data_IF_598445933659
#
_entry.id   IF_598445933659
#
_cell.length_a   1.000
_cell.length_b   1.000
_cell.length_c   1.000
_cell.angle_alpha   90.00
_cell.angle_beta   90.00
_cell.angle_gamma   90.00
#
_symmetry.space_group_name_H-M   'P 1'
#
loop_
_entity.id
_entity.type
_entity.pdbx_description
1 polymer ?
#
# COMPACT_ATOMS: atom_id res chain seq x y z
N UNK A 1 25.30 -22.44 -8.77
CA UNK A 1 25.44 -21.25 -9.36
C UNK A 1 24.49 -20.69 -9.58
N UNK A 2 23.82 -19.58 -8.42
CA UNK A 2 22.48 -19.00 -8.40
C UNK A 2 21.58 -18.92 -9.19
N UNK A 3 20.14 -18.78 -9.57
CA UNK A 3 19.97 -18.96 -11.13
C UNK A 3 19.87 -16.98 -10.68
N UNK A 4 19.47 -16.67 -12.25
CA UNK A 4 19.33 -14.99 -12.52
C UNK A 4 18.43 -14.47 -11.33
N UNK A 5 16.95 -15.05 -11.14
CA UNK A 5 16.05 -14.24 -10.28
C UNK A 5 16.72 -13.77 -8.73
N UNK A 6 17.10 -15.15 -8.28
CA UNK A 6 18.16 -14.67 -6.64
C UNK A 6 19.62 -13.80 -7.11
N UNK A 7 20.11 -13.50 -8.23
CA UNK A 7 21.37 -13.30 -8.65
C UNK A 7 20.74 -11.33 -8.96
N UNK A 8 19.72 -11.00 -9.44
CA UNK A 8 18.65 -9.93 -9.41
C UNK A 8 18.74 -9.72 -8.20
N UNK A 9 17.73 -9.98 -7.81
CA UNK A 9 16.96 -9.73 -6.13
C UNK A 9 18.11 -9.18 -4.95
N UNK A 10 19.32 -10.25 -5.20
CA UNK A 10 20.91 -10.11 -4.26
C UNK A 10 21.56 -8.75 -4.51
N UNK A 11 21.36 -8.32 -6.38
CA UNK A 11 22.12 -7.13 -6.51
C UNK A 11 21.26 -5.88 -6.98
N UNK A 12 19.91 -5.77 -6.05
CA UNK A 12 18.63 -4.81 -5.63
C UNK A 12 19.20 -4.37 -4.61
N UNK A 13 19.17 -5.60 -3.36
CA UNK A 13 19.30 -5.18 -2.28
C UNK A 13 20.76 -4.60 -1.98
N UNK A 14 21.71 -5.11 -2.62
CA UNK A 14 23.08 -4.25 -2.46
C UNK A 14 23.19 -2.99 -2.76
N UNK A 15 22.43 -2.76 -3.86
CA UNK A 15 22.61 -1.39 -4.23
C UNK A 15 21.73 -0.61 -3.41
N UNK A 16 20.61 -0.98 -2.86
CA UNK A 16 19.44 -0.33 -1.57
C UNK A 16 20.70 0.20 -0.46
N UNK A 17 21.50 -1.11 -0.05
CA UNK A 17 22.21 -0.91 0.96
C UNK A 17 23.18 0.51 0.42
N UNK A 18 23.63 0.49 -0.61
CA UNK A 18 24.88 1.27 -1.03
C UNK A 18 24.52 2.91 -1.02
N UNK A 19 23.16 3.28 -1.09
CA UNK A 19 22.49 4.54 -0.67
C UNK A 19 22.87 4.84 -0.05
N UNK A 20 22.95 4.01 1.78
CA UNK A 20 22.91 4.61 2.81
C UNK A 20 24.33 5.37 3.15
N UNK A 21 24.10 6.73 3.51
CA UNK A 21 25.20 7.29 4.12
C UNK A 21 25.56 7.42 5.10
N UNK A 22 26.35 8.27 6.14
CA UNK A 22 26.30 8.18 7.36
C UNK A 22 26.07 9.27 7.70
N UNK A 23 25.57 10.16 6.87
CA UNK A 23 25.35 11.79 7.68
C UNK A 23 23.20 11.66 7.30
N UNK A 24 22.86 10.58 6.60
CA UNK A 24 21.49 10.36 6.53
C UNK A 24 20.85 9.38 7.87
N UNK A 25 21.81 8.88 8.71
CA UNK A 25 21.48 8.41 9.63
C UNK A 25 21.25 9.09 11.32
N UNK A 26 20.12 8.57 11.32
CA UNK A 26 19.02 9.37 12.57
C UNK A 26 19.65 8.73 13.71
N UNK A 27 20.29 10.01 14.27
CA UNK A 27 20.75 9.37 15.71
C UNK A 27 20.03 9.02 17.06
N UNK A 28 20.53 8.54 18.00
CA UNK A 28 19.88 7.72 18.86
C UNK A 28 18.46 8.35 19.36
N UNK A 29 19.06 10.02 20.17
CA UNK A 29 17.81 10.57 20.75
C UNK A 29 16.51 10.86 19.76
N UNK A 30 16.77 11.13 18.34
CA UNK A 30 16.29 12.03 17.27
C UNK A 30 15.08 10.40 16.65
N UNK A 31 15.54 9.65 17.29
CA UNK A 31 14.64 8.32 16.57
C UNK A 31 12.98 8.15 17.47
N UNK A 32 13.43 8.69 18.65
CA UNK A 32 11.84 8.02 19.17
C UNK A 32 10.71 9.34 18.78
N UNK A 33 11.20 10.02 17.89
CA UNK A 33 10.41 11.72 17.89
C UNK A 33 10.28 11.34 15.77
N UNK A 34 10.64 10.35 15.94
CA UNK A 34 10.57 9.90 13.85
C UNK A 34 8.91 9.28 13.92
N UNK A 35 8.37 9.35 12.63
CA UNK A 35 7.34 8.33 12.73
C UNK A 35 7.52 8.16 10.51
N UNK A 36 6.70 7.29 10.24
CA UNK A 36 6.66 6.93 8.60
C UNK A 36 6.56 8.62 7.96
N UNK A 37 5.57 9.48 8.49
CA UNK A 37 5.33 10.83 8.02
C UNK A 37 7.05 11.60 7.55
N UNK A 38 7.58 10.99 7.79
CA UNK A 38 9.53 11.57 8.17
C UNK A 38 9.99 11.22 7.13
N UNK A 39 9.64 10.46 6.51
CA UNK A 39 10.58 8.95 5.10
C UNK A 39 9.93 9.36 3.95
N UNK A 40 11.20 10.20 2.97
CA UNK A 40 10.63 9.42 1.87
C UNK A 40 11.80 8.43 1.39
N UNK A 41 11.73 8.92 -0.48
CA UNK A 41 12.12 7.84 -1.16
C UNK A 41 13.89 7.75 -0.41
N UNK A 42 14.64 6.57 -0.69
CA UNK A 42 16.21 6.34 -0.53
C UNK A 42 16.11 6.38 1.22
N UNK A 43 15.04 6.51 1.95
CA UNK A 43 15.03 6.13 3.62
C UNK A 43 14.98 4.69 3.98
N UNK A 44 15.22 4.55 4.89
CA UNK A 44 15.35 2.64 5.90
C UNK A 44 14.99 2.75 7.07
N UNK A 45 14.04 2.00 7.50
CA UNK A 45 13.41 1.76 8.67
C UNK A 45 13.38 0.09 9.04
N UNK A 46 12.89 0.10 9.67
CA UNK A 46 12.80 -1.08 10.54
C UNK A 46 11.67 -1.60 11.24
N UNK A 47 10.92 -2.66 10.68
CA UNK A 47 9.71 -3.20 11.30
C UNK A 47 9.65 -4.19 11.30
N UNK A 48 8.95 -4.98 12.69
CA UNK A 48 9.33 -6.87 13.38
C UNK A 48 10.44 -7.52 13.04
N UNK A 49 11.57 -6.91 12.60
CA UNK A 49 12.96 -7.21 12.67
C UNK A 49 13.88 -7.44 11.34
N UNK A 50 12.74 -6.85 10.07
CA UNK A 50 12.90 -6.73 9.03
C UNK A 50 13.58 -5.23 8.53
N UNK A 51 14.26 -5.18 7.88
CA UNK A 51 14.97 -3.56 7.20
C UNK A 51 14.19 -3.52 6.04
N UNK A 52 13.46 -2.48 5.47
CA UNK A 52 12.88 -1.56 4.64
C UNK A 52 13.50 -0.84 3.80
N UNK A 53 14.01 -0.59 2.63
CA UNK A 53 14.27 0.05 2.00
C UNK A 53 13.27 0.81 1.13
N UNK A 54 12.81 2.66 1.01
CA UNK A 54 11.88 2.87 0.41
C UNK A 54 12.60 3.23 -0.98
N UNK A 55 11.94 2.78 -1.71
CA UNK A 55 11.92 2.91 -3.59
C UNK A 55 11.43 4.17 -3.96
N UNK A 56 10.37 4.28 -3.34
CA UNK A 56 9.44 5.45 -3.66
C UNK A 56 8.48 6.20 -2.64
N UNK A 57 7.94 7.13 -2.26
CA UNK A 57 6.58 7.70 -1.79
C UNK A 57 5.86 8.22 -3.12
N UNK A 58 4.66 7.92 -3.18
CA UNK A 58 3.56 8.17 -3.92
C UNK A 58 2.15 8.62 -2.96
N UNK A 59 1.25 8.79 -3.49
CA UNK A 59 -0.09 9.26 -2.92
C UNK A 59 -0.96 9.21 -3.88
N UNK A 60 -2.02 9.12 -2.89
CA UNK A 60 -3.52 9.31 -3.46
C UNK A 60 -3.90 10.63 -3.07
N UNK A 61 -4.81 11.02 -3.50
CA UNK A 61 -5.37 12.62 -3.41
C UNK A 61 -6.84 12.46 -3.78
N UNK A 62 -7.68 12.19 -2.41
CA UNK A 62 -9.49 11.92 -2.76
C UNK A 62 -9.89 13.39 -3.21
N UNK A 63 -10.89 12.54 -4.69
CA UNK A 63 -11.89 13.74 -5.41
C UNK A 63 -13.15 13.52 -5.20
N UNK A 64 -14.14 14.32 -5.84
CA UNK A 64 -15.29 13.58 -6.10
C UNK A 64 -15.77 12.55 -7.10
N UNK A 65 -16.49 11.79 -6.81
CA UNK A 65 -16.91 10.31 -8.07
C UNK A 65 -16.64 10.62 -9.70
N UNK A 66 -16.69 12.08 -9.60
CA UNK A 66 -16.53 12.26 -11.16
C UNK A 66 -14.47 13.06 -11.56
N UNK A 67 -14.00 13.07 -10.29
CA UNK A 67 -12.52 13.00 -10.34
C UNK A 67 -12.29 14.28 -10.55
N UNK A 68 -13.22 15.61 -10.23
CA UNK A 68 -12.80 16.92 -10.67
C UNK A 68 -12.61 17.76 -9.49
N UNK A 69 -13.45 17.79 -8.56
CA UNK A 69 -13.15 17.88 -6.94
C UNK A 69 -12.13 17.59 -6.25
N UNK A 70 -10.81 18.20 -5.55
CA UNK A 70 -9.65 17.70 -4.93
C UNK A 70 -10.99 17.72 -3.32
N UNK A 71 -10.67 17.10 -2.85
CA UNK A 71 -10.78 16.88 -1.45
C UNK A 71 -9.68 17.65 -0.16
N UNK A 72 -8.65 17.39 -0.64
CA UNK A 72 -7.49 17.76 -0.01
C UNK A 72 -7.16 16.61 1.03
N UNK A 73 -7.60 15.53 1.00
CA UNK A 73 -6.82 14.53 1.69
C UNK A 73 -6.20 13.45 1.00
N UNK A 74 -5.15 13.05 1.71
CA UNK A 74 -4.00 12.16 1.43
C UNK A 74 -3.62 11.22 1.94
N UNK A 75 -4.12 10.07 1.14
CA UNK A 75 -3.07 8.90 1.32
C UNK A 75 -1.68 8.39 1.28
N UNK A 76 -0.68 8.25 1.34
CA UNK A 76 0.64 7.68 1.22
C UNK A 76 1.12 6.50 1.05
N UNK A 77 1.98 6.07 0.38
CA UNK A 77 2.00 4.88 0.01
C UNK A 77 3.57 4.83 -0.03
N UNK A 78 3.93 3.86 0.42
CA UNK A 78 5.57 3.72 0.44
C UNK A 78 6.14 1.94 0.00
N UNK A 79 6.47 2.38 -1.34
CA UNK A 79 6.94 1.04 -2.22
C UNK A 79 8.41 0.68 -1.60
N UNK A 80 8.48 -0.36 -0.52
CA UNK A 80 9.58 -0.96 0.00
C UNK A 80 10.12 -2.08 -0.35
N UNK A 81 11.35 -2.31 -0.23
CA UNK A 81 12.25 -3.38 -0.63
C UNK A 81 12.93 -3.89 0.82
N UNK A 82 12.15 -5.23 1.03
CA UNK A 82 12.17 -5.45 2.68
C UNK A 82 14.18 -6.22 2.00
N UNK A 83 14.57 -5.91 3.06
CA UNK A 83 16.63 -6.33 2.61
C UNK A 83 16.92 -7.96 2.98
N UNK A 84 16.02 -8.03 4.14
CA UNK A 84 16.26 -9.48 4.22
C UNK A 84 15.53 -11.05 3.00
N UNK A 85 14.03 -10.42 2.66
CA UNK A 85 13.73 -11.65 1.87
C UNK A 85 14.17 -10.80 0.56
N UNK A 86 14.18 -9.94 0.09
CA UNK A 86 14.20 -9.37 -1.32
C UNK A 86 12.74 -8.73 -1.80
N UNK A 87 11.65 -8.87 -1.26
CA UNK A 87 10.16 -9.03 -1.69
C UNK A 87 10.00 -7.50 -1.94
N UNK A 88 9.39 -6.88 -2.40
CA UNK A 88 8.91 -5.69 -2.74
C UNK A 88 7.66 -5.63 -1.97
N UNK A 89 7.08 -4.62 -0.57
CA UNK A 89 6.09 -4.33 0.13
C UNK A 89 5.74 -3.31 0.23
N UNK A 90 4.44 -3.07 0.27
CA UNK A 90 4.12 -1.53 0.69
C UNK A 90 3.50 -1.26 1.51
N UNK A 91 3.99 -0.33 2.21
CA UNK A 91 2.93 0.29 3.70
C UNK A 91 2.61 1.60 2.90
N UNK A 92 1.11 1.56 3.47
CA UNK A 92 0.22 3.21 3.64
C UNK A 92 0.24 3.78 4.86
N UNK A 93 -0.13 4.62 4.56
CA UNK A 93 -0.50 5.65 5.90
C UNK A 93 -1.23 7.03 5.39
N UNK A 94 -1.85 7.27 6.33
CA UNK A 94 -2.77 8.79 6.50
C UNK A 94 -2.33 9.30 7.98
N UNK A 95 -2.83 10.79 7.99
CA UNK A 95 -3.09 10.82 9.19
C UNK A 95 -4.11 12.67 9.02
N UNK A 96 -4.98 12.35 9.87
CA UNK A 96 -5.92 12.89 10.40
C UNK A 96 -5.92 13.40 11.41
N UNK A 97 -6.89 13.06 13.20
CA UNK A 97 -6.36 12.42 14.27
C UNK A 97 -4.86 11.99 14.98
N UNK A 98 -4.62 11.14 14.33
CA UNK A 98 -3.73 9.81 14.67
C UNK A 98 -3.16 9.55 12.91
N UNK A 99 -2.09 8.40 13.04
CA UNK A 99 -1.33 8.11 12.00
C UNK A 99 -1.98 6.80 12.30
N UNK A 100 -2.26 6.50 11.34
CA UNK A 100 -3.18 5.25 10.56
C UNK A 100 -2.01 4.65 9.40
N UNK A 101 -1.73 3.40 9.90
CA UNK A 101 -0.38 3.10 9.09
C UNK A 101 -1.21 1.31 9.03
N UNK A 102 -1.13 0.83 7.64
CA UNK A 102 -1.26 -0.67 6.96
C UNK A 102 0.13 -0.99 6.42
N UNK A 103 -0.16 -2.45 6.17
CA UNK A 103 1.41 -2.69 4.91
C UNK A 103 0.23 -4.34 4.60
N UNK A 104 0.79 -3.72 2.79
CA UNK A 104 0.44 -5.53 2.15
C UNK A 104 0.80 -6.54 2.46
N UNK A 105 0.00 -7.65 2.55
CA UNK A 105 0.35 -9.03 3.21
C UNK A 105 0.21 -9.38 1.35
N UNK A 106 -1.01 -9.42 0.66
CA UNK A 106 -1.23 -10.61 -0.41
C UNK A 106 -1.60 -9.66 -1.33
N UNK A 107 -1.58 -10.27 -2.48
CA UNK A 107 -2.08 -9.49 -3.74
C UNK A 107 -3.03 -10.73 -4.34
N UNK A 108 -3.80 -10.35 -5.31
CA UNK A 108 -4.87 -11.02 -5.98
C UNK A 108 -4.67 -10.75 -7.64
N UNK A 109 -5.46 -11.64 -8.01
CA UNK A 109 -6.27 -11.17 -9.10
C UNK A 109 -7.39 -11.12 -9.22
N UNK A 110 -8.37 -10.24 -10.00
CA UNK A 110 -9.65 -10.52 -10.06
C UNK A 110 -10.39 -11.75 -10.54
N UNK A 111 -10.42 -12.66 -10.18
CA UNK A 111 -11.12 -13.94 -11.19
C UNK A 111 -10.86 -14.71 -9.35
N UNK A 112 -10.33 -13.89 -8.47
CA UNK A 112 -10.29 -14.63 -7.24
C UNK A 112 -11.07 -14.28 -6.22
N UNK A 113 -11.90 -12.82 -6.51
CA UNK A 113 -13.24 -12.56 -5.95
C UNK A 113 -14.27 -13.36 -6.09
N UNK A 114 -15.09 -14.01 -5.06
CA UNK A 114 -16.12 -14.57 -4.99
C UNK A 114 -17.27 -13.71 -4.52
N UNK A 115 -18.84 -13.85 -4.44
CA UNK A 115 -19.48 -13.15 -3.42
C UNK A 115 -19.96 -14.26 -2.44
N UNK A 116 -20.86 -13.89 -1.78
CA UNK A 116 -21.37 -14.44 -0.57
C UNK A 116 -21.94 -16.05 -0.61
N UNK A 117 -21.94 -16.61 -2.10
CA UNK A 117 -22.41 -17.60 -2.31
C UNK A 117 -21.64 -18.35 -2.88
N UNK A 118 -20.18 -17.69 -3.20
CA UNK A 118 -18.90 -18.07 -4.14
C UNK A 118 -19.34 -18.69 -5.54
N UNK A 119 -19.93 -17.44 -5.97
CA UNK A 119 -20.05 -17.33 -7.11
C UNK A 119 -18.74 -16.37 -7.85
N UNK A 120 -18.13 -16.46 -8.87
CA UNK A 120 -17.47 -14.89 -9.53
C UNK A 120 -17.96 -14.04 -9.68
N UNK A 121 -17.42 -13.11 -8.96
CA UNK A 121 -18.09 -11.76 -9.28
C UNK A 121 -17.04 -11.05 -10.95
N UNK A 122 -17.94 -10.35 -11.24
CA UNK A 122 -17.74 -9.70 -12.28
C UNK A 122 -17.70 -7.50 -11.84
N UNK A 123 -17.32 -6.81 -13.19
CA UNK A 123 -17.17 -5.77 -13.03
C UNK A 123 -18.64 -5.12 -12.61
N UNK A 124 -19.43 -5.66 -12.43
CA UNK A 124 -21.08 -5.10 -12.54
C UNK A 124 -21.64 -5.77 -11.11
N UNK A 125 -20.86 -6.85 -10.87
CA UNK A 125 -21.49 -7.41 -9.70
C UNK A 125 -20.50 -6.81 -8.43
N UNK A 126 -19.39 -6.11 -9.00
CA UNK A 126 -18.64 -5.72 -7.69
C UNK A 126 -19.25 -3.91 -7.48
N UNK A 127 -20.05 -3.27 -8.52
CA UNK A 127 -20.33 -2.23 -7.93
C UNK A 127 -21.71 -2.58 -7.54
N UNK A 128 -22.30 -3.34 -7.63
CA UNK A 128 -24.01 -3.61 -6.59
C UNK A 128 -23.18 -4.04 -5.56
N UNK A 129 -22.54 -4.73 -5.31
CA UNK A 129 -21.58 -5.18 -3.77
C UNK A 129 -21.79 -3.76 -2.93
N UNK A 130 -20.89 -2.66 -3.51
CA UNK A 130 -20.56 -1.69 -2.99
C UNK A 130 -21.76 -0.98 -2.22
N UNK A 131 -22.82 -0.67 -3.60
CA UNK A 131 -24.07 -0.29 -3.46
C UNK A 131 -24.66 -0.92 -3.08
N UNK A 132 -25.03 -2.15 -2.59
CA UNK A 132 -25.81 -3.04 -1.22
C UNK A 132 -25.00 -2.92 0.04
N UNK A 133 -23.76 -2.66 0.19
CA UNK A 133 -22.79 -2.86 1.22
C UNK A 133 -22.66 -4.10 1.70
N UNK A 134 -22.22 -5.46 0.84
CA UNK A 134 -22.41 -6.46 0.82
C UNK A 134 -20.47 -7.27 1.06
N UNK A 135 -20.80 -8.64 0.72
CA UNK A 135 -19.35 -9.15 1.14
C UNK A 135 -19.02 -9.16 0.01
N UNK A 136 -17.48 -9.36 -0.26
CA UNK A 136 -16.85 -9.80 -1.20
C UNK A 136 -16.05 -11.52 -0.32
N UNK A 137 -15.69 -12.32 -0.92
CA UNK A 137 -15.20 -13.91 -0.63
C UNK A 137 -13.29 -13.58 -1.44
N UNK A 138 -12.66 -13.70 -0.53
CA UNK A 138 -11.24 -14.16 -1.16
C UNK A 138 -10.70 -15.57 -0.63
N UNK A 139 -10.23 -16.45 -1.26
CA UNK A 139 -9.87 -17.62 -0.65
C UNK A 139 -10.79 -18.11 0.49
N UNK A 140 -11.60 -17.73 0.62
CA UNK A 140 -13.02 -18.18 1.85
C UNK A 140 -12.87 -17.39 2.92
N UNK A 141 -12.04 -16.13 2.58
CA UNK A 141 -11.78 -14.97 4.06
C UNK A 141 -13.03 -14.29 3.35
N UNK A 142 -14.02 -13.42 4.34
CA UNK A 142 -15.06 -12.53 3.89
C UNK A 142 -14.30 -11.33 4.49
N UNK A 143 -14.94 -10.53 4.06
CA UNK A 143 -14.49 -9.34 3.81
C UNK A 143 -15.88 -8.06 3.53
N UNK A 144 -15.98 -7.09 4.63
CA UNK A 144 -17.86 -6.90 4.49
C UNK A 144 -16.92 -5.56 4.01
N UNK A 145 -17.93 -4.54 3.19
CA UNK A 145 -17.91 -3.42 2.68
C UNK A 145 -17.88 -2.53 3.71
N UNK A 146 -16.66 -1.60 3.69
CA UNK A 146 -16.28 -0.47 4.81
C UNK A 146 -16.44 1.05 3.66
N UNK A 147 -16.05 1.21 2.74
CA UNK A 147 -15.91 2.08 1.95
C UNK A 147 -15.52 2.55 0.90
N UNK A 148 -15.69 3.14 -0.36
CA UNK A 148 -15.51 3.49 -1.64
C UNK A 148 -15.90 4.79 -2.17
N UNK A 149 -14.28 5.26 -2.99
CA UNK A 149 -13.95 6.78 -3.04
C UNK A 149 -12.71 6.79 -4.26
N UNK A 150 -13.58 7.58 -4.83
CA UNK A 150 -12.23 8.54 -6.18
C UNK A 150 -11.50 9.05 -5.23
N UNK A 151 -9.96 8.78 -6.42
CA UNK A 151 -8.66 9.24 -6.29
C UNK A 151 -7.89 9.85 -7.47
N UNK A 152 -7.20 10.56 -7.25
CA UNK A 152 -5.97 10.76 -8.25
C UNK A 152 -4.56 10.30 -7.84
N UNK A 153 -3.78 9.29 -8.04
CA UNK A 153 -2.43 8.78 -7.58
C UNK A 153 -1.69 10.03 -8.44
N UNK A 154 -0.57 9.80 -7.19
CA UNK A 154 0.12 10.50 -8.22
C UNK A 154 1.49 9.53 -8.14
N UNK A 155 2.28 9.14 -9.00
CA UNK A 155 3.73 8.63 -9.32
C UNK A 155 4.55 9.98 -9.82
N UNK A 156 5.36 10.37 -9.19
CA UNK A 156 6.32 11.61 -9.42
C UNK A 156 5.70 12.42 -10.38
N UNK A 157 5.71 12.56 -11.66
CA UNK A 157 5.24 13.51 -12.51
C UNK A 157 4.02 13.01 -13.25
N UNK A 158 3.71 11.63 -12.98
CA UNK A 158 2.74 10.88 -13.95
C UNK A 158 1.46 10.98 -12.43
N UNK A 159 0.42 11.61 -13.16
CA UNK A 159 -1.18 11.26 -12.14
C UNK A 159 -2.13 10.28 -13.23
N UNK A 160 -2.89 9.54 -12.45
CA UNK A 160 -3.67 8.66 -12.58
C UNK A 160 -5.00 8.28 -11.88
N UNK A 161 -5.87 8.02 -12.39
CA UNK A 161 -7.11 8.25 -12.16
C UNK A 161 -7.68 6.55 -11.11
N UNK A 162 -8.20 6.66 -10.12
CA UNK A 162 -8.38 5.34 -9.30
C UNK A 162 -9.14 5.49 -7.86
N UNK A 163 -10.42 4.52 -8.74
CA UNK A 163 -11.59 4.05 -7.78
C UNK A 163 -11.52 2.95 -7.09
N UNK A 164 -11.38 3.44 -5.61
CA UNK A 164 -11.09 2.16 -4.13
C UNK A 164 -12.43 1.83 -3.97
N UNK A 165 -12.16 0.45 -3.69
CA UNK A 165 -13.38 -0.20 -3.07
C UNK A 165 -12.56 -0.38 -1.77
N UNK A 166 -13.09 -0.49 -0.66
CA UNK A 166 -12.34 -0.94 0.66
C UNK A 166 -13.15 -1.70 1.61
N UNK A 167 -12.95 -3.00 1.81
CA UNK A 167 -13.72 -4.37 2.59
C UNK A 167 -13.20 -4.51 4.18
N UNK A 168 -13.85 -4.35 5.31
CA UNK A 168 -12.69 -5.56 6.09
C UNK A 168 -13.01 -6.85 6.98
N UNK A 169 -11.90 -7.48 7.38
CA UNK A 169 -12.25 -8.84 8.26
C UNK A 169 -13.08 -8.07 9.39
N UNK A 170 -13.89 -9.58 9.51
CA UNK A 170 -14.93 -9.52 10.73
C UNK A 170 -14.42 -8.99 12.01
N UNK A 171 -13.16 -9.31 12.20
CA UNK A 171 -11.96 -9.16 12.84
C UNK A 171 -11.25 -7.78 13.04
N UNK A 172 -11.43 -7.16 12.00
CA UNK A 172 -10.63 -5.55 12.24
C UNK A 172 -9.34 -5.75 12.12
N UNK A 173 -8.67 -7.29 11.44
CA UNK A 173 -7.28 -7.28 11.19
C UNK A 173 -6.58 -7.81 10.08
N UNK A 174 -8.01 -7.26 9.22
CA UNK A 174 -7.22 -7.52 7.66
C UNK A 174 -7.72 -6.39 6.61
N UNK A 175 -7.79 -5.44 5.84
CA UNK A 175 -8.20 -5.18 4.87
C UNK A 175 -8.19 -5.45 3.48
N UNK A 176 -9.28 -5.36 2.80
CA UNK A 176 -9.36 -5.94 1.21
C UNK A 176 -9.26 -4.60 0.31
N UNK A 177 -8.13 -4.14 -0.21
CA UNK A 177 -8.51 -3.35 -0.94
C UNK A 177 -9.01 -3.48 -2.74
N UNK A 178 -9.63 -3.25 -3.39
CA UNK A 178 -9.79 -3.32 -4.55
C UNK A 178 -9.54 -1.95 -5.80
N UNK A 179 -7.94 -1.43 -6.27
CA UNK A 179 -8.44 -0.41 -7.23
C UNK A 179 -8.54 -0.34 -8.72
N UNK A 180 -9.55 -0.33 -9.17
CA UNK A 180 -9.76 0.31 -10.63
C UNK A 180 -8.89 1.76 -11.00
N UNK A 181 -7.79 1.03 -11.75
CA UNK A 181 -7.42 2.40 -12.48
C UNK A 181 -8.17 2.13 -14.14
N UNK A 182 -8.64 3.76 -14.02
CA UNK A 182 -8.70 4.25 -15.21
C UNK A 182 -7.87 5.32 -16.22
N UNK A 183 -7.64 4.07 -17.16
CA UNK A 183 -6.61 4.54 -18.44
C UNK A 183 -6.94 3.56 -19.98
N UNK A 184 -5.85 4.27 -21.03
CA UNK A 184 -5.91 3.56 -22.48
C UNK A 184 -7.51 2.85 -22.53
N UNK A 185 -8.42 3.32 -21.81
CA UNK A 185 -9.78 2.58 -22.38
C UNK A 185 -10.34 1.15 -22.40
N UNK A 186 -9.30 0.54 -21.30
CA UNK A 186 -9.64 -0.67 -20.35
C UNK A 186 -9.09 -0.71 -18.79
N UNK A 187 -9.94 -0.87 -18.20
CA UNK A 187 -9.83 -0.85 -16.92
C UNK A 187 -8.75 -1.94 -16.16
N UNK A 188 -7.90 -1.15 -15.55
CA UNK A 188 -7.09 -2.67 -14.93
C UNK A 188 -7.31 -2.41 -12.86
N UNK A 189 -7.54 -3.92 -12.66
CA UNK A 189 -7.97 -4.17 -11.20
C UNK A 189 -6.66 -3.99 -10.75
N UNK A 190 -6.13 -3.73 -9.73
CA UNK A 190 -4.81 -4.28 -8.44
C UNK A 190 -5.89 -4.41 -7.10
N UNK A 191 -5.65 -5.73 -6.85
CA UNK A 191 -6.50 -6.38 -5.48
C UNK A 191 -5.15 -6.59 -4.19
N UNK A 192 -5.07 -6.21 -3.95
CA UNK A 192 -4.68 -6.86 -2.69
C UNK A 192 -5.14 -6.76 -0.93
N UNK A 193 -5.12 -7.49 -0.23
CA UNK A 193 -4.80 -7.06 1.04
C UNK A 193 -3.97 -6.77 1.67
N UNK A 194 -4.32 -5.59 2.91
CA UNK A 194 -3.20 -5.49 3.85
C UNK A 194 -3.79 -5.32 5.45
N UNK A 195 -3.06 -5.42 6.04
CA UNK A 195 -2.75 -5.59 8.01
C UNK A 195 -2.39 -3.92 8.64
N UNK A 196 -3.72 -3.98 9.71
CA UNK A 196 -2.80 -2.67 10.41
C UNK A 196 -1.43 -2.45 11.31
N UNK A 197 -0.63 -1.89 10.92
CA UNK A 197 0.62 -1.50 12.02
C UNK A 197 0.80 -0.73 12.71
N UNK A 198 0.77 -1.08 14.07
CA UNK A 198 1.30 -0.29 15.28
C UNK A 198 2.60 0.51 14.77
N UNK A 199 2.10 2.18 14.52
CA UNK A 199 3.27 2.82 14.03
C UNK A 199 4.38 2.90 15.02
N UNK A 200 4.17 3.01 15.98
CA UNK A 200 5.22 3.25 18.01
C UNK A 200 6.24 1.57 17.12
N UNK A 201 5.63 0.84 16.07
CA UNK A 201 7.03 -0.46 16.21
C UNK A 201 7.94 -0.16 15.12
N UNK A 202 7.68 0.87 14.62
CA UNK A 202 8.79 1.06 13.46
C UNK A 202 9.65 1.98 13.91
N UNK A 203 10.41 1.24 13.61
CA UNK A 203 12.07 2.40 14.02
C UNK A 203 12.46 2.93 12.61
N UNK A 204 12.84 4.38 12.45
CA UNK A 204 13.42 5.15 11.28
C UNK A 204 15.05 4.80 11.22
N UNK A 205 15.47 4.27 10.53
CA UNK A 205 16.89 4.35 10.41
C UNK A 205 17.39 5.43 9.31
N UNK A 206 17.39 6.03 9.00
CA UNK A 206 17.05 7.22 7.88
C UNK A 206 16.28 7.62 7.21
N UNK A 207 16.18 9.25 6.92
CA UNK A 207 15.05 9.93 6.45
C UNK A 207 14.98 9.67 5.18
N UNK A 208 15.95 9.63 4.16
CA UNK A 208 15.96 9.68 2.73
C UNK A 208 15.72 11.39 2.00
N UNK A 209 15.13 11.19 0.51
CA UNK A 209 14.28 12.12 0.03
C UNK A 209 12.94 12.49 0.35
N UNK A 210 12.24 13.66 0.76
CA UNK A 210 11.43 13.72 0.77
C UNK A 210 10.57 14.38 -0.32
#
# INVERSE_FOLDING_TARGET
>A
MLDIATQKSFQERLSAIRTLKKEDLVSGQKKELLSLKDVGSNSFFEYLGNTYFVKSLNKYEETSDDFKSKKGYFIYELTCLCLETGQTIHFEWEFDDELEVSMTLERFSFRNLEDDAGESIDEDDLDQIADDKDVVVINGEKFWYEDDWASVYYRGTKQEKVYMYEFENEAQTKFLTIEEWSGSGKDEYQIYTSSPVNPDSIKIISKGDL
#
